data_IF_749554302712
#
_entry.id   IF_749554302712
#
_cell.length_a   1.000
_cell.length_b   1.000
_cell.length_c   1.000
_cell.angle_alpha   90.00
_cell.angle_beta   90.00
_cell.angle_gamma   90.00
#
_symmetry.space_group_name_H-M   'P 1'
#
loop_
_entity.id
_entity.type
_entity.pdbx_description
1 polymer ?
#
# COMPACT_ATOMS: atom_id res chain seq x y z
N UNK A 1 15.62 14.01 -10.86
CA UNK A 1 14.54 13.23 -11.04
C UNK A 1 14.01 12.62 -12.32
N UNK A 2 13.54 11.18 -12.84
CA UNK A 2 12.83 11.74 -14.23
C UNK A 2 11.53 12.33 -14.02
N UNK A 3 11.35 13.34 -15.10
CA UNK A 3 10.16 14.50 -15.32
C UNK A 3 9.25 12.98 -15.04
N UNK A 4 9.08 12.38 -16.05
CA UNK A 4 8.54 10.86 -16.16
C UNK A 4 7.75 10.57 -14.44
N UNK A 5 8.67 10.21 -13.86
CA UNK A 5 9.06 9.68 -12.47
C UNK A 5 8.11 10.40 -11.59
N UNK A 6 8.35 11.83 -11.37
CA UNK A 6 7.75 12.90 -10.95
C UNK A 6 6.00 12.56 -11.28
N UNK A 7 5.74 12.95 -12.69
CA UNK A 7 4.88 13.09 -12.92
C UNK A 7 3.66 11.84 -12.94
N UNK A 8 4.37 10.18 -12.88
CA UNK A 8 3.66 8.99 -12.78
C UNK A 8 3.06 9.16 -10.97
N UNK A 9 4.38 9.20 -10.35
CA UNK A 9 3.97 9.18 -8.62
C UNK A 9 3.13 10.10 -8.70
N UNK A 10 3.08 11.31 -9.17
CA UNK A 10 1.57 12.16 -8.94
C UNK A 10 0.97 12.06 -9.01
N UNK A 11 0.43 11.86 -10.15
CA UNK A 11 -0.97 10.89 -10.81
C UNK A 11 -1.07 9.57 -9.94
N UNK A 12 -0.44 9.08 -9.70
CA UNK A 12 -0.39 7.99 -8.64
C UNK A 12 -1.15 8.14 -7.00
N UNK A 13 -0.35 9.10 -6.66
CA UNK A 13 -1.08 10.12 -5.57
C UNK A 13 -2.33 10.62 -5.52
N UNK A 14 -2.67 10.97 -6.82
CA UNK A 14 -3.80 11.72 -6.86
C UNK A 14 -4.54 11.10 -6.83
N UNK A 15 -4.84 9.32 -7.52
CA UNK A 15 -5.67 8.30 -7.96
C UNK A 15 -5.79 7.99 -6.56
N UNK A 16 -4.67 7.41 -5.43
CA UNK A 16 -5.12 6.70 -4.08
C UNK A 16 -5.78 8.00 -3.54
N UNK A 17 -5.72 8.83 -3.69
CA UNK A 17 -6.20 9.99 -2.57
C UNK A 17 -7.42 9.74 -2.78
N UNK A 18 -8.31 9.64 -3.75
CA UNK A 18 -9.65 9.46 -4.00
C UNK A 18 -10.14 8.57 -3.48
N UNK A 19 -9.40 7.61 -3.08
CA UNK A 19 -10.25 6.38 -2.39
C UNK A 19 -9.67 6.49 -0.85
N UNK A 20 -10.88 6.30 -0.06
CA UNK A 20 -11.37 6.95 0.64
C UNK A 20 -12.01 5.02 1.40
N UNK A 21 -11.40 4.21 2.60
CA UNK A 21 -12.46 3.38 3.24
C UNK A 21 -13.27 4.03 3.65
N UNK A 22 -14.57 2.80 3.65
CA UNK A 22 -15.73 3.30 4.76
C UNK A 22 -15.16 2.91 6.24
N UNK A 23 -14.64 1.75 6.29
CA UNK A 23 -14.36 1.74 7.04
C UNK A 23 -12.53 2.02 7.26
N UNK A 24 -11.79 0.93 8.36
CA UNK A 24 -10.51 1.40 8.24
C UNK A 24 -10.16 -0.52 8.33
N UNK A 25 -10.22 -0.38 6.10
CA UNK A 25 -10.01 -1.49 5.59
C UNK A 25 -8.83 -1.11 4.61
N UNK A 26 -7.86 -0.02 3.97
CA UNK A 26 -7.35 0.69 3.03
C UNK A 26 -5.59 0.11 4.20
N UNK A 27 -4.84 -0.83 3.35
CA UNK A 27 -3.73 -1.19 4.13
C UNK A 27 -2.56 -0.22 3.18
N UNK A 28 -1.78 -0.03 3.48
CA UNK A 28 -0.43 0.61 3.18
C UNK A 28 0.84 0.04 3.72
N UNK A 29 2.28 -0.28 2.43
CA UNK A 29 2.87 -1.01 3.07
C UNK A 29 4.02 -0.13 2.32
N UNK A 30 5.39 0.55 2.72
CA UNK A 30 6.17 0.88 2.36
C UNK A 30 7.74 -0.32 2.43
N UNK A 31 8.28 -0.86 1.69
CA UNK A 31 9.14 -1.59 1.84
C UNK A 31 10.63 -0.66 1.32
N UNK A 32 11.39 -0.80 2.07
CA UNK A 32 12.73 -0.08 2.37
C UNK A 32 13.62 -0.85 1.11
N UNK A 33 14.47 0.29 0.29
CA UNK A 33 14.97 -0.50 -0.45
C UNK A 33 16.59 -0.99 -0.15
N UNK A 34 16.60 -2.35 -0.69
CA UNK A 34 17.52 -3.84 -0.12
C UNK A 34 16.71 -4.38 0.90
N UNK A 35 15.63 -4.29 1.34
CA UNK A 35 14.83 -4.91 2.53
C UNK A 35 14.01 -6.37 1.79
N UNK A 36 14.48 -7.51 2.56
CA UNK A 36 14.01 -8.57 2.17
C UNK A 36 12.21 -8.74 2.03
N UNK A 37 11.87 -8.96 0.86
CA UNK A 37 10.49 -8.82 0.32
C UNK A 37 9.84 -10.18 1.50
N UNK A 38 10.79 -11.45 1.68
CA UNK A 38 9.83 -12.62 2.57
C UNK A 38 9.44 -12.36 3.67
N UNK A 39 10.61 -11.40 4.56
CA UNK A 39 10.19 -10.39 5.69
C UNK A 39 8.53 -9.82 5.55
N UNK A 40 8.29 -9.22 4.79
CA UNK A 40 7.63 -8.31 4.33
C UNK A 40 6.48 -9.55 4.59
N UNK A 41 6.13 -10.48 3.45
CA UNK A 41 5.06 -11.41 3.39
C UNK A 41 4.99 -12.25 4.62
N UNK A 42 6.01 -12.65 5.33
CA UNK A 42 5.53 -13.07 6.62
C UNK A 42 5.30 -12.38 8.04
N UNK A 43 5.25 -11.38 7.87
CA UNK A 43 4.59 -9.88 8.50
C UNK A 43 2.92 -10.08 8.19
N UNK A 44 2.68 -9.52 6.69
CA UNK A 44 1.05 -9.02 6.13
C UNK A 44 0.83 -10.92 6.73
N UNK A 45 1.10 -12.19 6.56
CA UNK A 45 0.46 -13.09 7.00
C UNK A 45 0.10 -12.81 8.98
N UNK A 46 1.22 -12.84 9.46
CA UNK A 46 0.44 -12.42 11.04
C UNK A 46 -0.18 -11.54 10.88
N UNK A 47 0.21 -10.57 10.31
CA UNK A 47 -1.54 -9.91 10.50
C UNK A 47 -3.14 -9.90 10.18
N UNK A 48 -2.72 -11.46 8.51
CA UNK A 48 -4.21 -11.33 8.58
C UNK A 48 -4.57 -12.36 8.97
N UNK A 49 -3.80 -12.98 10.20
CA UNK A 49 -4.35 -14.09 11.38
C UNK A 49 -4.69 -12.84 12.47
N UNK A 50 -4.13 -12.03 12.66
CA UNK A 50 -4.18 -10.77 13.56
C UNK A 50 -5.61 -10.52 13.35
N UNK A 51 -5.85 -10.10 12.17
CA UNK A 51 -7.16 -9.96 11.09
C UNK A 51 -8.25 -10.32 11.62
N UNK A 52 -8.33 -11.98 11.93
CA UNK A 52 -9.35 -12.84 11.63
C UNK A 52 -10.40 -12.16 13.43
N UNK A 53 -9.75 -11.61 14.36
CA UNK A 53 -10.33 -11.25 15.25
C UNK A 53 -11.33 -10.21 15.57
N UNK A 54 -10.65 -9.33 14.21
CA UNK A 54 -11.66 -8.46 13.99
C UNK A 54 -13.24 -8.21 14.47
N UNK A 55 -13.79 -7.38 15.13
CA UNK A 55 -16.00 -7.93 15.63
C UNK A 55 -16.24 -8.01 14.14
N UNK A 56 -16.46 -6.87 13.33
CA UNK A 56 -16.84 -6.87 12.65
C UNK A 56 -16.96 -8.08 11.06
N UNK A 57 -17.51 -8.92 10.80
CA UNK A 57 -17.63 -9.53 10.09
C UNK A 57 -17.39 -9.22 8.63
N UNK A 58 -17.88 -7.48 7.78
CA UNK A 58 -17.57 -7.34 6.63
C UNK A 58 -15.80 -6.48 6.87
N UNK A 59 -15.86 -5.70 8.07
CA UNK A 59 -14.51 -5.26 7.93
C UNK A 59 -13.51 -6.48 8.31
N UNK A 60 -14.02 -7.25 8.79
CA UNK A 60 -12.45 -8.62 8.66
C UNK A 60 -12.62 -8.89 7.45
N UNK A 61 -13.46 -9.71 6.66
CA UNK A 61 -13.53 -10.12 5.55
C UNK A 61 -12.69 -9.08 4.16
N UNK A 62 -13.29 -7.74 4.58
CA UNK A 62 -12.16 -6.98 3.90
C UNK A 62 -10.61 -6.75 3.99
N UNK A 63 -10.14 -6.41 5.03
CA UNK A 63 -8.80 -6.55 5.46
C UNK A 63 -8.36 -7.70 5.12
N UNK A 64 -9.12 -9.25 5.65
CA UNK A 64 -8.02 -10.49 5.32
C UNK A 64 -8.02 -10.59 4.07
N UNK A 65 -8.86 -10.26 2.82
CA UNK A 65 -8.58 -10.15 1.45
C UNK A 65 -7.66 -9.09 0.82
N UNK A 66 -7.66 -7.86 0.94
CA UNK A 66 -6.77 -6.60 1.09
C UNK A 66 -5.57 -7.38 1.65
N UNK A 67 -5.09 -8.31 2.59
CA UNK A 67 -3.78 -8.39 3.04
C UNK A 67 -3.63 -9.71 1.88
N UNK A 68 -4.79 -10.65 1.46
CA UNK A 68 -4.09 -11.53 0.76
C UNK A 68 -3.45 -11.52 -0.61
N UNK A 69 -4.52 -10.25 -1.10
CA UNK A 69 -3.98 -10.07 -2.68
C UNK A 69 -2.94 -9.19 -2.55
N UNK A 70 -2.27 -8.13 -1.55
CA UNK A 70 -1.48 -7.95 -1.01
C UNK A 70 -0.01 -9.36 -1.47
N UNK A 71 -0.22 -10.46 -0.38
CA UNK A 71 0.64 -10.87 -0.73
C UNK A 71 0.97 -11.70 -1.47
N UNK A 72 -0.25 -11.84 -2.37
CA UNK A 72 0.35 -12.64 -4.19
C UNK A 72 0.84 -11.56 -4.88
N UNK A 73 0.44 -10.15 -4.61
CA UNK A 73 1.15 -9.33 -5.74
C UNK A 73 2.65 -8.81 -5.28
N UNK A 74 3.02 -9.24 -4.10
CA UNK A 74 4.12 -9.03 -3.71
C UNK A 74 4.95 -10.31 -4.30
N UNK A 75 4.42 -11.61 -4.08
CA UNK A 75 5.12 -12.71 -4.33
C UNK A 75 5.39 -12.91 -5.73
N UNK A 76 4.43 -12.07 -6.72
CA UNK A 76 4.27 -12.03 -8.14
C UNK A 76 5.66 -11.11 -8.68
N UNK A 77 5.94 -9.94 -7.76
CA UNK A 77 6.86 -8.68 -7.66
C UNK A 77 8.87 -9.57 -7.81
N UNK A 78 8.52 -10.78 -6.72
CA UNK A 78 9.47 -11.78 -6.11
C UNK A 78 10.83 -10.92 -5.92
N UNK A 79 11.37 -9.64 -6.15
CA UNK A 79 12.21 -9.09 -5.32
C UNK A 79 11.86 -7.57 -5.16
N UNK A 80 13.00 -7.17 -4.30
CA UNK A 80 12.66 -5.50 -4.03
C UNK A 80 13.35 -5.04 -5.31
N UNK A 81 12.76 -3.79 -5.55
CA UNK A 81 12.93 -3.41 -6.17
C UNK A 81 14.09 -1.82 -5.89
N UNK A 82 15.23 -0.89 -6.76
CA UNK A 82 16.52 -0.87 -6.40
C UNK A 82 16.31 0.36 -5.01
N UNK A 83 14.97 1.23 -5.26
CA UNK A 83 14.68 1.95 -4.53
C UNK A 83 13.54 1.38 -3.16
N UNK A 84 13.03 0.13 -2.98
CA UNK A 84 12.48 -0.26 -2.52
C UNK A 84 10.81 -0.09 -3.09
N UNK A 85 10.47 -0.40 -2.43
CA UNK A 85 8.68 -0.57 -3.22
C UNK A 85 7.26 -0.01 -1.55
N UNK A 86 6.73 1.08 -2.76
CA UNK A 86 5.16 1.00 -1.87
C UNK A 86 4.20 0.11 -2.89
N UNK A 87 3.43 -0.66 -1.37
CA UNK A 87 2.29 -1.38 -2.19
C UNK A 87 0.89 -0.93 -1.28
N UNK A 88 0.04 -0.60 -2.11
CA UNK A 88 -1.32 -0.67 -1.49
C UNK A 88 -2.51 -1.41 -1.92
N UNK A 89 -3.54 -1.64 -0.65
CA UNK A 89 -4.32 -2.68 -1.23
C UNK A 89 -5.38 -2.35 -0.31
N UNK A 90 -7.20 -2.37 -0.82
CA UNK A 90 -7.97 -2.17 -0.01
C UNK A 90 -9.20 -2.42 -0.52
N UNK A 91 -10.61 -2.59 -0.45
CA UNK A 91 -11.48 -2.27 -0.73
C UNK A 91 -12.19 -0.78 -1.16
N UNK A 92 -12.30 -0.96 -2.59
CA UNK A 92 -12.73 0.53 -3.21
C UNK A 92 -13.97 0.03 -3.97
N UNK A 93 -14.95 -0.82 -3.50
CA UNK A 93 -16.23 -0.97 -3.77
C UNK A 93 -17.17 -0.03 -3.30
N UNK A 94 -17.80 0.37 -4.30
CA UNK A 94 -18.57 1.58 -3.82
C UNK A 94 -20.42 1.44 -3.37
N UNK A 95 -20.26 0.31 -3.65
CA UNK A 95 -21.72 -0.33 -2.98
C UNK A 95 -21.42 -1.18 -1.47
N UNK A 96 -22.26 -1.19 -0.29
CA UNK A 96 -22.09 -1.94 0.46
C UNK A 96 -22.40 -3.37 0.19
N UNK A 97 -21.20 -4.25 0.80
CA UNK A 97 -21.68 -5.57 0.42
C UNK A 97 -21.22 -6.38 -0.84
N UNK A 98 -20.67 -5.21 -1.82
CA UNK A 98 -19.32 -5.60 -2.63
C UNK A 98 -18.42 -6.14 -1.96
N UNK A 99 -17.18 -6.68 -2.46
CA UNK A 99 -15.94 -6.35 -2.69
C UNK A 99 -14.97 -6.59 -4.11
N UNK A 100 -14.66 -5.00 -4.15
CA UNK A 100 -13.66 -5.04 -4.88
C UNK A 100 -12.27 -4.99 -4.73
N UNK A 101 -11.73 -5.49 -4.34
CA UNK A 101 -10.60 -5.46 -4.22
C UNK A 101 -8.97 -4.78 -4.82
N UNK A 102 -8.48 -3.82 -4.59
CA UNK A 102 -7.58 -3.58 -5.53
C UNK A 102 -6.24 -3.59 -4.94
N UNK A 103 -5.14 -3.74 -5.34
CA UNK A 103 -3.98 -3.50 -5.20
C UNK A 103 -3.06 -2.97 -5.90
N UNK A 104 -2.03 -1.81 -5.37
CA UNK A 104 -1.58 -1.04 -6.23
C UNK A 104 -0.01 -0.93 -5.81
N UNK A 105 1.03 -0.80 -6.48
CA UNK A 105 2.41 -0.66 -6.25
C UNK A 105 2.80 -0.17 -7.42
N UNK A 106 3.81 1.18 -7.02
CA UNK A 106 4.67 1.82 -7.75
C UNK A 106 6.17 1.65 -6.89
N UNK A 107 7.18 1.59 -7.82
CA UNK A 107 8.52 2.05 -7.57
C UNK A 107 9.01 3.07 -6.70
N UNK A 108 9.42 3.56 -5.62
CA UNK A 108 9.41 5.32 -5.80
C UNK A 108 10.69 5.74 -6.70
N UNK A 109 11.07 7.43 -6.87
CA UNK A 109 11.67 7.66 -7.97
C UNK A 109 13.26 7.82 -6.62
N UNK A 110 12.94 7.48 -5.50
CA UNK A 110 13.89 7.39 -4.43
C UNK A 110 13.98 6.18 -3.61
N UNK A 111 15.17 6.07 -3.11
CA UNK A 111 15.36 5.20 -1.83
C UNK A 111 14.63 5.44 -0.94
N UNK A 112 13.50 4.21 -0.86
CA UNK A 112 12.65 4.42 0.98
C UNK A 112 13.67 3.65 1.95
N UNK A 113 13.54 4.76 2.55
CA UNK A 113 14.44 4.34 4.38
C UNK A 113 13.48 3.86 5.16
N UNK A 114 12.55 4.16 5.44
CA UNK A 114 11.81 3.85 6.20
C UNK A 114 10.37 2.71 5.98
N UNK A 115 9.68 1.39 6.94
CA UNK A 115 9.54 0.71 6.83
C UNK A 115 8.07 0.93 7.05
N UNK A 116 7.06 0.92 6.67
CA UNK A 116 5.78 1.50 7.27
C UNK A 116 4.80 0.43 6.92
N UNK A 117 4.08 -0.04 7.66
CA UNK A 117 2.72 -1.12 7.97
C UNK A 117 1.41 -0.04 7.93
N UNK A 118 0.61 -0.11 7.89
CA UNK A 118 -0.12 0.82 8.42
C UNK A 118 -2.03 0.26 7.48
N UNK A 119 -2.83 -0.03 8.74
CA UNK A 119 -4.19 -0.25 8.19
C UNK A 119 -4.95 0.67 8.49
N UNK A 120 -5.72 2.13 7.71
CA UNK A 120 -6.67 3.39 7.82
C UNK A 120 -7.52 3.16 6.87
N UNK A 121 -8.43 4.25 7.17
CA UNK A 121 -9.59 4.48 6.04
C UNK A 121 -9.02 5.44 4.98
N UNK A 122 -7.52 5.01 4.52
CA UNK A 122 -7.35 6.27 4.01
C UNK A 122 -5.93 5.62 3.51
N UNK A 123 -5.47 5.51 2.25
CA UNK A 123 -3.89 5.22 2.21
C UNK A 123 -2.96 6.51 2.64
N UNK A 124 -1.76 6.11 3.35
CA UNK A 124 -1.03 7.03 3.83
C UNK A 124 -0.10 6.91 2.68
N UNK A 125 -0.45 8.53 1.84
CA UNK A 125 0.42 8.84 0.85
C UNK A 125 1.45 9.85 1.14
N UNK A 126 1.47 10.24 2.37
CA UNK A 126 2.49 11.52 3.21
C UNK A 126 4.39 10.78 2.90
N UNK A 127 4.64 9.77 2.63
CA UNK A 127 6.00 9.42 2.42
C UNK A 127 6.62 9.66 0.81
N UNK A 128 5.23 9.33 0.12
CA UNK A 128 4.98 9.99 -1.37
C UNK A 128 4.90 11.14 -2.19
N UNK A 129 4.36 11.96 -1.16
CA UNK A 129 4.24 13.13 -0.96
C UNK A 129 5.56 14.02 -0.87
N UNK A 130 5.93 13.98 0.57
CA UNK A 130 7.19 14.21 1.07
C UNK A 130 8.54 14.69 0.04
N UNK A 131 8.43 13.12 -0.93
CA UNK A 131 9.39 12.74 -1.90
C UNK A 131 9.13 14.03 -2.95
N UNK A 132 7.84 14.37 -3.38
CA UNK A 132 7.38 15.81 -4.49
C UNK A 132 7.87 16.31 -4.29
N UNK A 133 7.59 17.08 -2.82
CA UNK A 133 7.47 18.35 -2.02
C UNK A 133 8.91 18.67 -1.86
N UNK A 134 10.19 17.95 -1.52
CA UNK A 134 11.38 18.25 -1.29
C UNK A 134 12.37 18.67 -2.54
N UNK A 135 11.31 18.94 -3.58
CA UNK A 135 12.56 18.89 -4.97
C UNK A 135 11.63 20.59 -5.49
N UNK A 136 10.66 20.84 -5.19
CA UNK A 136 10.03 22.24 -5.58
C UNK A 136 10.84 23.62 -4.71
N UNK A 137 11.65 22.73 -3.69
CA UNK A 137 12.23 24.06 -2.80
C UNK A 137 13.62 23.85 -3.51
N UNK A 138 14.22 24.42 -4.58
CA UNK A 138 15.03 24.86 -4.63
C UNK A 138 15.31 25.97 -6.12
#
# INVERSE_FOLDING_TARGET
>A
MDEKAKYELRKFIDELSKYKGRHTELVSVYVPAGYDLNKIISHLQQEQSTAMNIKSAATRKNVIAALERMIQHLKVIGRTPPNGLAVFSGNVAEKEGEQDIKVWSIEPPEPLKIRIYRCDKRFILEPLEDMLEVKETY
#
